data_IF_988943424238
#
_entry.id   IF_988943424238
#
_cell.length_a   1.000
_cell.length_b   1.000
_cell.length_c   1.000
_cell.angle_alpha   90.00
_cell.angle_beta   90.00
_cell.angle_gamma   90.00
#
_symmetry.space_group_name_H-M   'P 1'
#
loop_
_entity.id
_entity.type
_entity.pdbx_description
1 polymer ?
#
# COMPACT_ATOMS: atom_id res chain seq x y z
N UNK A 1 19.24 90.95 5.95
CA UNK A 1 18.53 90.62 7.64
C UNK A 1 17.53 89.31 7.23
N UNK A 2 17.58 88.77 7.69
CA UNK A 2 16.92 87.36 8.55
C UNK A 2 16.29 86.53 7.37
N UNK A 3 16.80 85.08 7.56
CA UNK A 3 16.58 83.87 8.40
C UNK A 3 17.40 83.30 8.21
N UNK A 4 17.84 82.11 8.87
CA UNK A 4 17.19 81.24 10.52
C UNK A 4 16.37 79.88 10.05
N UNK A 5 17.41 79.07 9.39
CA UNK A 5 16.85 78.11 9.26
C UNK A 5 17.12 76.56 10.10
N UNK A 6 16.60 76.54 11.14
CA UNK A 6 16.31 75.02 12.10
C UNK A 6 16.00 74.12 11.59
N UNK A 7 16.86 73.09 11.06
CA UNK A 7 16.76 71.53 10.90
C UNK A 7 16.69 70.79 12.07
N UNK A 8 15.10 70.08 12.24
CA UNK A 8 14.64 69.05 12.82
C UNK A 8 14.99 68.11 12.48
N UNK A 9 16.01 67.26 13.05
CA UNK A 9 16.50 65.93 12.62
C UNK A 9 15.28 64.56 13.45
N UNK A 10 14.55 63.77 13.08
CA UNK A 10 13.68 63.27 12.76
C UNK A 10 14.16 62.00 13.09
N UNK A 11 14.86 61.08 14.27
CA UNK A 11 15.29 59.94 13.84
C UNK A 11 13.89 58.65 14.10
N UNK A 12 13.64 58.71 13.08
CA UNK A 12 13.02 56.91 12.78
C UNK A 12 13.65 55.57 13.16
N UNK A 13 12.90 55.55 14.20
CA UNK A 13 12.84 54.19 14.73
C UNK A 13 12.53 52.62 14.31
N UNK A 14 12.93 52.25 13.39
CA UNK A 14 12.25 51.27 13.39
C UNK A 14 11.21 50.57 14.08
N UNK A 15 10.20 50.55 14.04
CA UNK A 15 9.19 49.46 14.71
C UNK A 15 9.80 48.32 14.73
N UNK A 16 10.10 47.32 14.91
CA UNK A 16 10.18 45.77 15.09
C UNK A 16 8.95 45.17 15.47
N UNK A 17 7.41 45.07 15.04
CA UNK A 17 6.87 44.21 15.40
C UNK A 17 7.13 42.89 14.96
N UNK A 18 7.12 42.90 16.49
CA UNK A 18 7.37 41.19 16.73
C UNK A 18 6.14 40.11 16.41
N UNK A 19 5.65 40.05 15.13
CA UNK A 19 5.12 38.77 15.00
C UNK A 19 5.24 37.81 15.32
N UNK A 20 4.21 37.56 16.61
CA UNK A 20 4.76 36.26 17.62
C UNK A 20 3.86 35.33 16.64
N UNK A 21 4.80 34.50 16.16
CA UNK A 21 4.81 32.99 15.38
C UNK A 21 4.00 32.38 16.74
N UNK A 22 2.84 32.22 16.88
CA UNK A 22 2.57 31.03 17.82
C UNK A 22 2.93 29.55 17.08
N UNK A 23 3.59 28.83 17.14
CA UNK A 23 4.08 27.84 17.35
C UNK A 23 2.23 27.21 17.19
N UNK A 24 1.73 26.58 15.88
CA UNK A 24 0.60 25.65 15.75
C UNK A 24 1.23 24.29 15.64
N UNK A 25 1.10 24.12 16.65
CA UNK A 25 0.82 22.64 17.66
C UNK A 25 0.42 21.85 16.54
N UNK A 26 1.41 21.49 16.25
CA UNK A 26 1.58 20.06 14.87
C UNK A 26 0.64 19.03 15.62
N UNK A 27 -0.19 18.57 15.10
CA UNK A 27 -1.00 17.52 15.46
C UNK A 27 -0.25 16.37 15.81
N UNK A 28 0.38 15.33 16.60
CA UNK A 28 1.01 14.78 16.47
C UNK A 28 0.69 13.86 15.54
N UNK A 29 1.87 13.48 13.93
CA UNK A 29 1.74 12.89 12.92
C UNK A 29 1.57 11.72 13.49
N UNK A 30 0.09 11.04 13.34
CA UNK A 30 -0.20 10.15 14.01
C UNK A 30 0.98 9.03 13.15
N UNK A 31 2.00 8.40 13.94
CA UNK A 31 2.71 7.50 13.59
C UNK A 31 2.04 6.23 12.80
N UNK A 32 3.19 6.29 11.73
CA UNK A 32 2.71 5.79 10.27
C UNK A 32 2.43 3.72 10.97
N UNK A 33 1.39 3.50 11.15
CA UNK A 33 1.11 1.95 11.94
C UNK A 33 1.30 1.16 10.98
N UNK A 34 2.15 0.43 10.29
CA UNK A 34 2.37 -0.50 9.61
C UNK A 34 0.96 -1.51 9.47
N UNK A 35 0.12 -2.10 8.43
CA UNK A 35 -0.36 -2.77 8.04
C UNK A 35 -0.24 -4.43 9.03
N UNK A 36 -0.71 -4.85 9.94
CA UNK A 36 -0.21 -6.55 10.71
C UNK A 36 -1.70 -7.04 10.71
N UNK A 37 -0.60 -8.32 10.65
CA UNK A 37 -1.76 -9.60 10.80
C UNK A 37 -0.87 -9.92 12.52
N UNK A 38 -1.44 -10.47 13.43
CA UNK A 38 -1.15 -11.66 14.63
C UNK A 38 -1.54 -13.02 14.62
N UNK A 39 -0.87 -13.77 14.63
CA UNK A 39 -0.86 -15.40 14.53
C UNK A 39 -0.72 -15.54 15.77
N UNK A 40 -1.60 -16.29 16.69
CA UNK A 40 -1.49 -17.35 17.95
C UNK A 40 -1.59 -18.83 17.70
N UNK A 41 -0.46 -18.90 18.80
CA UNK A 41 -0.07 -21.02 18.54
C UNK A 41 -1.65 -21.39 19.54
N UNK A 42 -2.53 -20.95 19.98
CA UNK A 42 -3.68 -21.27 20.84
C UNK A 42 -5.12 -20.90 20.04
N UNK A 43 -5.95 -21.20 20.16
CA UNK A 43 -7.12 -21.00 20.12
C UNK A 43 -7.78 -19.48 20.79
N UNK A 44 -8.94 -18.26 20.54
CA UNK A 44 -8.73 -17.84 21.41
C UNK A 44 -8.25 -16.32 21.54
N UNK A 45 -6.89 -16.12 20.70
CA UNK A 45 -6.35 -15.32 20.54
C UNK A 45 -5.30 -15.26 21.57
N UNK A 46 -5.13 -16.26 22.08
CA UNK A 46 -4.08 -17.06 23.75
C UNK A 46 -2.86 -17.54 23.15
N UNK A 47 -2.14 -17.64 24.08
CA UNK A 47 -0.53 -18.37 23.94
C UNK A 47 0.34 -17.37 23.21
N UNK A 48 1.61 -18.04 22.87
CA UNK A 48 2.77 -17.37 21.87
C UNK A 48 1.99 -16.68 20.40
N UNK A 49 2.61 -15.53 20.63
CA UNK A 49 1.70 -14.81 19.08
C UNK A 49 3.51 -14.22 18.56
N UNK A 50 2.81 -13.67 17.63
CA UNK A 50 3.74 -13.31 16.09
C UNK A 50 2.97 -12.45 15.25
N UNK A 51 3.73 -11.06 15.20
CA UNK A 51 3.51 -9.81 14.14
C UNK A 51 3.78 -10.07 12.83
N UNK A 52 3.00 -9.96 11.68
CA UNK A 52 3.30 -10.10 10.77
C UNK A 52 3.22 -8.39 9.57
N UNK A 53 4.28 -8.52 9.31
CA UNK A 53 3.75 -6.69 8.52
C UNK A 53 4.33 -6.91 6.58
N UNK A 54 4.36 -7.94 6.53
CA UNK A 54 4.32 -8.55 4.89
C UNK A 54 3.93 -9.94 4.68
N UNK A 55 4.03 -9.58 3.25
CA UNK A 55 3.25 -12.13 3.16
C UNK A 55 4.29 -12.29 3.40
N UNK A 56 4.70 -13.57 3.78
CA UNK A 56 4.79 -14.64 4.20
C UNK A 56 4.65 -16.30 3.06
N UNK A 57 5.15 -16.35 2.26
CA UNK A 57 4.55 -17.29 1.57
C UNK A 57 5.19 -18.82 1.90
N UNK A 58 5.64 -18.84 3.17
CA UNK A 58 6.06 -20.03 3.96
C UNK A 58 6.17 -20.06 4.78
N UNK A 59 5.26 -20.25 6.23
CA UNK A 59 5.34 -20.32 7.38
C UNK A 59 5.70 -21.46 7.85
N UNK A 60 6.25 -22.19 7.44
CA UNK A 60 6.37 -23.71 7.74
C UNK A 60 8.39 -23.58 8.72
N UNK A 61 9.10 -22.69 8.55
CA UNK A 61 10.24 -22.15 9.33
C UNK A 61 9.70 -21.39 10.01
N UNK A 62 8.45 -20.64 10.67
CA UNK A 62 7.88 -19.71 11.70
C UNK A 62 7.84 -20.58 12.79
N UNK A 63 8.25 -20.36 13.74
CA UNK A 63 7.77 -21.31 15.23
C UNK A 63 6.38 -20.96 15.78
N UNK A 64 6.17 -19.89 15.43
CA UNK A 64 4.19 -19.49 15.74
C UNK A 64 3.53 -19.82 14.61
N UNK A 65 3.89 -19.46 12.91
CA UNK A 65 3.55 -19.26 12.28
C UNK A 65 2.69 -20.39 11.68
N UNK A 66 3.29 -21.74 12.00
CA UNK A 66 3.39 -23.23 11.57
C UNK A 66 2.30 -23.91 12.62
N UNK A 67 2.23 -23.29 13.94
CA UNK A 67 1.18 -24.33 14.87
C UNK A 67 0.10 -22.83 14.96
N UNK A 68 -0.01 -21.95 14.30
CA UNK A 68 -1.02 -21.23 14.71
C UNK A 68 -2.71 -21.69 14.94
N UNK A 69 -3.63 -21.35 15.25
CA UNK A 69 -4.41 -21.89 15.84
C UNK A 69 -5.98 -20.67 15.57
N UNK A 70 -5.36 -19.30 15.81
CA UNK A 70 -6.14 -18.00 15.95
C UNK A 70 -5.31 -17.36 15.12
N UNK A 71 -5.82 -15.82 14.63
CA UNK A 71 -5.15 -14.80 14.11
C UNK A 71 -5.95 -13.49 14.51
N UNK A 72 -5.41 -12.76 14.25
CA UNK A 72 -6.29 -11.24 14.41
C UNK A 72 -5.51 -10.40 13.19
N UNK A 73 -6.32 -10.01 12.42
CA UNK A 73 -5.94 -8.49 11.73
C UNK A 73 -6.15 -6.91 12.11
N UNK A 74 -4.70 -6.64 12.59
CA UNK A 74 -4.91 -5.60 13.12
C UNK A 74 -5.45 -4.21 12.16
N UNK A 75 -4.49 -4.12 10.90
CA UNK A 75 -4.74 -3.70 9.78
C UNK A 75 -4.05 -3.80 8.39
N UNK A 76 -5.02 -3.70 7.33
CA UNK A 76 -4.76 -4.37 6.21
C UNK A 76 -5.58 -4.85 5.63
N UNK A 77 -5.76 -5.38 4.35
CA UNK A 77 -6.62 -6.66 3.76
C UNK A 77 -5.37 -7.93 3.87
N UNK A 78 -5.71 -9.03 4.73
CA UNK A 78 -4.77 -10.26 4.31
C UNK A 78 -5.47 -11.62 4.19
N UNK A 79 -4.87 -12.00 3.41
CA UNK A 79 -5.49 -13.76 3.10
C UNK A 79 -4.32 -14.55 3.74
N UNK A 80 -4.97 -15.66 4.23
CA UNK A 80 -4.34 -16.19 5.17
C UNK A 80 -5.02 -17.64 4.41
N UNK A 81 -3.95 -18.65 3.93
CA UNK A 81 -3.52 -20.38 3.59
C UNK A 81 -3.50 -21.16 4.61
N UNK A 82 -4.03 -22.20 4.41
CA UNK A 82 -3.47 -23.34 5.86
C UNK A 82 -4.34 -24.51 4.92
N UNK A 83 -3.85 -25.69 5.98
CA UNK A 83 -4.76 -26.91 6.32
C UNK A 83 -4.97 -27.42 7.01
N UNK A 84 -6.46 -27.94 7.31
CA UNK A 84 -7.12 -28.71 8.37
C UNK A 84 -6.64 -30.35 8.71
N UNK A 85 -5.92 -30.51 9.93
CA UNK A 85 -5.72 -31.76 10.07
C UNK A 85 -7.03 -32.43 10.01
N UNK A 86 -8.23 -32.65 9.31
CA UNK A 86 -8.92 -33.79 8.85
C UNK A 86 -8.34 -34.91 7.75
N UNK A 87 -8.51 -35.79 8.02
CA UNK A 87 -8.72 -36.80 7.29
C UNK A 87 -10.00 -37.14 5.59
N UNK A 88 -9.88 -36.82 4.53
CA UNK A 88 -8.67 -35.84 3.70
C UNK A 88 -8.31 -34.80 4.39
N UNK A 89 -6.96 -34.62 4.15
CA UNK A 89 -6.67 -33.09 4.45
C UNK A 89 -7.45 -31.98 3.66
N UNK A 90 -8.26 -31.18 4.58
CA UNK A 90 -8.57 -30.21 3.87
C UNK A 90 -7.84 -28.80 3.44
N UNK A 91 -7.97 -28.34 2.42
CA UNK A 91 -7.25 -27.01 2.20
C UNK A 91 -8.13 -25.46 2.77
N UNK A 92 -7.96 -24.80 3.33
CA UNK A 92 -8.78 -23.44 3.51
C UNK A 92 -7.97 -22.08 3.12
N UNK A 93 -8.79 -21.24 2.71
CA UNK A 93 -8.50 -20.18 1.91
C UNK A 93 -9.26 -18.76 2.99
N UNK A 94 -8.78 -17.93 3.78
CA UNK A 94 -9.79 -16.87 4.30
C UNK A 94 -9.25 -15.57 3.93
N UNK A 95 -9.74 -14.71 4.08
CA UNK A 95 -9.35 -13.39 3.30
C UNK A 95 -10.10 -12.38 5.11
N UNK A 96 -9.46 -11.77 5.37
CA UNK A 96 -9.52 -11.21 6.58
C UNK A 96 -8.64 -9.94 6.86
N UNK A 97 -9.60 -8.74 6.96
CA UNK A 97 -9.13 -7.60 6.90
C UNK A 97 -9.31 -6.73 8.52
N UNK A 98 -8.09 -5.90 8.93
CA UNK A 98 -8.57 -4.96 9.63
C UNK A 98 -8.16 -3.70 9.25
N UNK A 99 -9.19 -2.74 9.71
CA UNK A 99 -8.67 -1.26 9.42
C UNK A 99 -8.67 -0.33 10.86
N UNK A 100 -8.45 0.48 10.44
CA UNK A 100 -8.04 1.36 11.61
C UNK A 100 -9.14 1.81 12.82
N UNK A 101 -10.50 2.16 12.09
CA UNK A 101 -11.59 2.32 12.46
C UNK A 101 -12.43 1.66 13.02
N UNK A 102 -13.14 0.46 12.36
CA UNK A 102 -13.60 -0.42 13.04
C UNK A 102 -12.88 -1.89 14.01
N UNK A 103 -11.07 -1.31 13.82
CA UNK A 103 -10.54 -2.07 14.99
C UNK A 103 -9.92 -3.57 14.28
N UNK A 104 -9.45 -4.44 15.43
CA UNK A 104 -8.91 -5.28 15.36
C UNK A 104 -9.87 -6.31 14.92
N UNK A 105 -9.83 -6.91 13.70
CA UNK A 105 -10.93 -8.42 13.54
C UNK A 105 -9.91 -9.68 13.85
N UNK A 106 -10.79 -11.04 14.52
CA UNK A 106 -10.10 -11.59 14.68
C UNK A 106 -10.90 -12.78 14.36
N UNK A 107 -10.26 -13.58 13.62
CA UNK A 107 -10.24 -15.10 13.49
C UNK A 107 -10.18 -16.95 14.34
N UNK A 108 -10.36 -17.32 14.95
CA UNK A 108 -10.32 -18.63 15.23
C UNK A 108 -11.26 -19.50 14.60
N UNK A 109 -10.62 -20.78 14.51
CA UNK A 109 -11.05 -21.82 14.09
C UNK A 109 -11.78 -22.92 15.03
N UNK A 110 -12.96 -22.48 15.76
CA UNK A 110 -13.02 -23.66 16.77
C UNK A 110 -14.08 -24.83 16.47
N UNK A 111 -13.42 -25.54 15.56
CA UNK A 111 -13.67 -27.16 15.29
C UNK A 111 -13.34 -27.88 16.68
N UNK A 112 -13.82 -28.90 17.00
CA UNK A 112 -13.19 -29.42 17.98
C UNK A 112 -12.27 -30.92 17.12
N UNK A 113 -11.16 -31.20 17.91
CA UNK A 113 -10.85 -31.87 17.08
C UNK A 113 -9.71 -31.79 15.56
N UNK A 114 -10.28 -30.35 15.22
CA UNK A 114 -9.47 -30.18 14.17
C UNK A 114 -8.51 -29.13 14.31
N UNK A 115 -7.17 -29.42 14.05
CA UNK A 115 -6.12 -27.92 13.96
C UNK A 115 -6.02 -27.45 12.62
N UNK A 116 -6.04 -26.22 12.56
CA UNK A 116 -5.76 -25.29 11.34
C UNK A 116 -4.24 -25.04 11.18
N UNK A 117 -3.15 -25.46 10.09
CA UNK A 117 -1.95 -25.09 10.28
C UNK A 117 -1.96 -24.36 9.23
N UNK A 118 -1.34 -23.22 9.67
CA UNK A 118 -1.16 -22.19 8.35
C UNK A 118 -0.14 -22.18 7.45
N UNK A 119 -0.21 -22.20 6.24
CA UNK A 119 0.71 -22.57 5.22
C UNK A 119 1.54 -20.90 5.05
N UNK A 120 0.72 -19.99 4.49
CA UNK A 120 1.21 -18.58 3.90
C UNK A 120 -0.10 -17.71 4.31
N UNK A 121 0.53 -16.72 4.74
CA UNK A 121 0.08 -15.11 4.69
C UNK A 121 0.43 -14.31 3.38
N UNK A 122 -0.72 -13.70 3.00
CA UNK A 122 -0.48 -13.05 1.45
C UNK A 122 -1.43 -11.38 2.22
N UNK A 123 -0.18 -10.13 2.04
CA UNK A 123 -1.05 -9.01 2.10
C UNK A 123 -1.81 -8.88 0.95
N UNK A 124 -2.68 -8.30 1.00
CA UNK A 124 -3.60 -8.09 -0.10
C UNK A 124 -3.56 -6.62 -0.89
N UNK A 125 -4.24 -5.93 0.40
CA UNK A 125 -4.59 -4.35 0.08
C UNK A 125 -3.99 -3.58 1.37
N UNK A 126 -3.45 -2.38 1.28
CA UNK A 126 -2.93 -1.45 2.03
C UNK A 126 -3.66 -1.47 3.43
N UNK A 127 -2.95 -0.86 4.53
CA UNK A 127 -3.29 -0.10 5.62
C UNK A 127 -4.68 0.44 5.94
N UNK A 128 -5.11 1.10 4.90
CA UNK A 128 -6.27 1.80 4.79
C UNK A 128 -7.43 1.21 3.45
N UNK A 129 -8.48 0.68 3.96
CA UNK A 129 -9.33 0.21 3.03
C UNK A 129 -9.76 1.31 1.97
N UNK A 130 -10.00 2.61 2.77
CA UNK A 130 -10.12 3.20 2.17
C UNK A 130 -8.74 3.77 0.59
N UNK A 131 -7.80 3.38 1.41
CA UNK A 131 -7.07 3.59 0.31
C UNK A 131 -6.95 2.99 -1.09
N UNK A 132 -7.08 3.31 -2.20
CA UNK A 132 -7.08 2.41 -3.33
C UNK A 132 -6.24 1.64 -3.90
N UNK A 133 -5.68 0.36 -3.69
CA UNK A 133 -4.58 -0.54 -4.44
C UNK A 133 -5.06 -1.91 -5.08
N UNK A 134 -4.34 -2.36 -5.87
CA UNK A 134 -4.76 -3.32 -6.91
C UNK A 134 -3.67 -4.14 -7.14
N UNK A 135 -3.88 -5.55 -6.89
CA UNK A 135 -3.13 -6.57 -7.52
C UNK A 135 -3.28 -7.74 -8.18
N UNK A 136 -2.68 -8.19 -9.11
CA UNK A 136 -2.51 -9.15 -10.14
C UNK A 136 -2.06 -10.03 -9.97
N UNK A 137 -2.41 -11.35 -10.13
CA UNK A 137 -1.80 -12.90 -10.11
C UNK A 137 -1.81 -14.01 -11.18
N UNK A 138 -0.57 -13.96 -11.51
CA UNK A 138 -0.49 -14.99 -13.31
C UNK A 138 -1.69 -16.45 -12.82
N UNK A 139 -1.53 -16.66 -11.65
CA UNK A 139 -2.36 -18.03 -11.76
C UNK A 139 -3.58 -17.37 -10.90
N UNK A 140 -4.67 -18.17 -10.88
CA UNK A 140 -5.87 -17.98 -10.46
C UNK A 140 -5.94 -18.06 -9.05
N UNK A 141 -7.34 -17.75 -8.51
CA UNK A 141 -7.85 -17.77 -6.88
C UNK A 141 -6.77 -17.37 -6.35
N UNK A 142 -5.83 -16.11 -6.68
CA UNK A 142 -4.25 -15.52 -6.02
C UNK A 142 -3.75 -16.85 -5.34
N UNK A 143 -3.42 -17.46 -5.93
CA UNK A 143 -2.31 -18.34 -5.36
C UNK A 143 -0.82 -18.05 -5.82
N UNK A 144 0.34 -17.69 -4.49
CA UNK A 144 1.84 -17.53 -4.94
C UNK A 144 0.96 -16.18 -4.69
N UNK A 145 2.85 -15.87 -4.55
CA UNK A 145 2.61 -14.23 -4.54
C UNK A 145 2.14 -13.24 -5.56
N UNK A 146 1.64 -11.81 -5.46
CA UNK A 146 1.18 -10.92 -6.60
C UNK A 146 2.46 -10.81 -7.39
N UNK A 147 2.10 -10.93 -8.47
CA UNK A 147 2.83 -10.56 -9.75
C UNK A 147 2.97 -9.09 -10.03
N UNK A 148 1.80 -8.27 -9.50
CA UNK A 148 1.82 -7.10 -10.19
C UNK A 148 1.28 -6.62 -8.61
N UNK A 149 1.51 -5.39 -8.25
CA UNK A 149 1.08 -4.81 -7.51
C UNK A 149 1.20 -3.58 -7.33
N UNK A 150 -0.21 -2.15 -7.15
CA UNK A 150 -0.18 -0.91 -7.50
C UNK A 150 -0.94 -0.12 -6.35
N UNK A 151 -0.59 0.95 -5.82
CA UNK A 151 -0.96 1.57 -4.94
C UNK A 151 -1.30 3.36 -4.96
N UNK A 152 -0.91 3.44 -6.76
CA UNK A 152 -0.69 4.31 -7.79
C UNK A 152 -1.97 5.03 -8.42
N UNK A 153 -1.82 5.90 -9.16
CA UNK A 153 -3.20 6.30 -9.98
C UNK A 153 -2.46 5.67 -11.24
N UNK A 154 -1.04 5.30 -11.63
CA UNK A 154 -1.53 4.80 -13.14
C UNK A 154 -0.01 3.85 -13.14
N UNK A 155 0.05 2.50 -14.14
CA UNK A 155 0.71 2.00 -14.34
C UNK A 155 1.02 1.87 -15.87
N UNK A 156 1.90 1.72 -16.21
CA UNK A 156 2.70 1.23 -17.67
C UNK A 156 3.28 0.23 -17.71
N UNK A 157 3.24 -1.00 -17.80
CA UNK A 157 3.91 -2.04 -17.90
C UNK A 157 4.85 -2.05 -19.28
N UNK A 158 6.01 -2.58 -19.39
CA UNK A 158 7.10 -2.80 -20.66
C UNK A 158 6.46 -3.48 -21.30
N UNK A 159 5.80 -4.55 -21.15
CA UNK A 159 5.02 -5.29 -21.95
C UNK A 159 3.74 -5.75 -21.59
N UNK A 160 2.56 -6.21 -22.31
CA UNK A 160 1.15 -6.36 -21.63
C UNK A 160 1.97 -8.05 -21.09
N UNK A 161 1.43 -8.25 -20.32
CA UNK A 161 1.37 -9.62 -19.36
C UNK A 161 -0.29 -10.00 -19.09
N UNK A 162 -0.44 -11.10 -18.71
CA UNK A 162 -1.45 -12.10 -18.27
C UNK A 162 -2.03 -12.60 -17.24
N UNK A 163 -2.97 -12.22 -16.59
CA UNK A 163 -3.18 -12.63 -15.27
C UNK A 163 -4.32 -13.24 -15.32
N UNK A 164 -4.35 -13.87 -14.19
CA UNK A 164 -5.85 -14.91 -13.70
C UNK A 164 -6.33 -14.84 -12.77
N UNK A 165 -6.23 -13.77 -11.92
CA UNK A 165 -6.97 -13.14 -10.89
C UNK A 165 -6.45 -12.32 -10.51
N UNK A 166 -7.40 -10.81 -9.88
CA UNK A 166 -6.98 -9.60 -9.50
C UNK A 166 -8.15 -9.25 -7.92
N UNK A 167 -7.59 -8.43 -7.05
CA UNK A 167 -7.93 -8.04 -5.69
C UNK A 167 -7.11 -5.92 -5.89
N UNK A 168 -8.53 -5.31 -5.63
CA UNK A 168 -8.37 -4.11 -4.93
C UNK A 168 -9.30 -3.31 -4.19
N UNK A 169 -8.69 -2.89 -3.26
CA UNK A 169 -9.54 -1.83 -2.53
C UNK A 169 -9.70 -0.82 -2.84
N UNK A 170 -10.59 0.19 -2.07
CA UNK A 170 -10.80 1.59 -2.14
C UNK A 170 -11.71 1.50 -3.00
N UNK A 171 -12.54 2.63 -3.05
CA UNK A 171 -13.71 3.08 -3.83
C UNK A 171 -13.63 3.65 -5.49
N UNK A 172 -12.41 3.31 -5.53
CA UNK A 172 -12.04 4.08 -6.59
C UNK A 172 -12.07 2.80 -7.86
N UNK A 173 -12.91 2.89 -9.25
CA UNK A 173 -12.61 1.82 -9.84
C UNK A 173 -11.24 1.58 -10.79
N UNK A 174 -10.79 0.84 -11.24
CA UNK A 174 -9.94 1.13 -11.85
C UNK A 174 -10.26 0.55 -13.87
N UNK A 175 -8.89 1.19 -14.41
CA UNK A 175 -9.29 1.06 -15.98
C UNK A 175 -7.87 0.10 -16.36
N UNK A 176 -8.34 -0.91 -17.00
CA UNK A 176 -7.20 -1.80 -17.27
C UNK A 176 -6.87 -1.90 -19.18
N UNK A 177 -6.11 -1.29 -19.77
CA UNK A 177 -5.54 -1.25 -20.98
C UNK A 177 -4.88 -2.54 -21.20
N UNK A 178 -5.04 -3.13 -22.95
CA UNK A 178 -4.57 -4.38 -23.19
C UNK A 178 -2.93 -3.59 -23.47
N UNK A 179 -2.74 -2.68 -23.87
CA UNK A 179 -1.62 -1.98 -24.53
C UNK A 179 -0.96 -1.01 -23.15
N UNK A 180 0.04 -1.04 -23.85
CA UNK A 180 1.39 -0.15 -22.55
C UNK A 180 1.21 1.63 -22.38
N UNK A 181 0.18 2.04 -23.65
CA UNK A 181 0.26 3.35 -23.47
C UNK A 181 -0.88 4.36 -22.44
N UNK A 182 -2.00 3.53 -22.48
CA UNK A 182 -3.01 3.46 -21.62
C UNK A 182 -3.99 3.81 -22.96
N UNK A 183 -4.29 3.34 -23.91
CA UNK A 183 -5.08 3.16 -25.04
C UNK A 183 -5.41 2.21 -25.74
N UNK A 184 -6.30 2.11 -26.94
CA UNK A 184 -6.96 0.40 -27.47
C UNK A 184 -8.38 0.05 -26.71
N UNK A 185 -8.75 -1.07 -26.50
CA UNK A 185 -9.14 -1.87 -25.71
C UNK A 185 -8.80 -1.70 -24.17
N UNK A 186 -10.25 -1.02 -23.52
CA UNK A 186 -10.08 -1.05 -21.97
C UNK A 186 -11.39 -1.34 -21.24
N UNK A 187 -11.14 -2.06 -20.02
CA UNK A 187 -11.93 -2.60 -19.32
C UNK A 187 -11.90 -2.15 -18.03
N UNK A 188 -13.44 -1.41 -17.38
CA UNK A 188 -13.19 -0.89 -16.05
C UNK A 188 -13.73 -2.05 -15.56
N UNK A 189 -12.90 -2.08 -13.93
CA UNK A 189 -13.40 -2.57 -12.66
C UNK A 189 -14.06 -1.51 -12.15
N UNK A 190 -14.95 -1.97 -11.69
CA UNK A 190 -16.44 -1.28 -10.86
C UNK A 190 -16.20 -1.93 -9.63
N UNK A 191 -15.71 -0.59 -8.27
CA UNK A 191 -15.32 -1.12 -6.85
C UNK A 191 -17.08 -1.47 -6.78
N UNK A 192 -17.34 -2.70 -6.39
CA UNK A 192 -18.30 -3.13 -5.95
C UNK A 192 -18.49 -2.78 -4.14
N UNK A 193 -19.54 -2.04 -4.13
CA UNK A 193 -19.56 -1.51 -2.31
C UNK A 193 -21.06 -1.94 -2.02
N UNK A 194 -21.30 -3.28 -2.79
CA UNK A 194 -22.55 -3.96 -2.35
C UNK A 194 -22.68 -5.05 -1.60
N UNK A 195 -21.54 -5.43 -0.80
CA UNK A 195 -21.71 -6.07 0.15
C UNK A 195 -21.84 -5.22 1.64
N UNK A 196 -22.91 -5.48 2.26
CA UNK A 196 -24.03 -4.81 2.99
C UNK A 196 -23.25 -4.89 4.67
N UNK A 197 -21.69 -4.60 4.53
CA UNK A 197 -20.80 -4.23 5.31
C UNK A 197 -19.95 -3.73 5.16
N UNK A 198 -19.78 -2.73 4.99
CA UNK A 198 -17.76 -1.96 4.98
C UNK A 198 -17.12 -2.33 4.67
N UNK A 199 -16.68 -3.01 3.45
CA UNK A 199 -15.90 -3.72 3.19
C UNK A 199 -15.93 -3.36 1.21
N UNK A 200 -14.32 -2.46 1.03
CA UNK A 200 -14.13 -1.74 -0.02
C UNK A 200 -13.36 -2.93 -0.42
N UNK A 201 -13.85 -4.22 -0.68
CA UNK A 201 -12.38 -5.20 -1.04
C UNK A 201 -13.19 -5.93 -2.20
N UNK A 202 -13.11 -5.18 -4.02
CA UNK A 202 -13.02 -6.34 -4.91
C UNK A 202 -12.65 -7.40 -5.45
N UNK A 203 -12.77 -8.69 -5.72
CA UNK A 203 -11.85 -9.90 -6.02
C UNK A 203 -12.40 -10.25 -7.37
N UNK A 204 -11.77 -11.03 -8.18
CA UNK A 204 -12.22 -12.05 -9.08
C UNK A 204 -11.17 -12.75 -9.25
N UNK A 205 -11.45 -14.16 -8.87
CA UNK A 205 -10.46 -15.70 -8.44
C UNK A 205 -10.31 -16.33 -9.62
N UNK A 206 -11.40 -15.88 -10.87
CA UNK A 206 -11.17 -16.96 -12.01
C UNK A 206 -11.15 -15.83 -13.56
N UNK A 207 -10.70 -14.58 -13.51
CA UNK A 207 -10.55 -13.86 -14.80
C UNK A 207 -9.28 -14.12 -15.40
N UNK A 208 -9.33 -14.40 -16.43
CA UNK A 208 -8.22 -14.53 -17.18
C UNK A 208 -8.51 -12.77 -18.05
N UNK A 209 -6.96 -12.27 -17.76
CA UNK A 209 -7.04 -10.73 -18.82
C UNK A 209 -5.38 -10.72 -18.89
N UNK A 210 -5.04 -9.62 -20.13
CA UNK A 210 -4.39 -9.42 -20.61
C UNK A 210 -4.26 -7.48 -19.93
N UNK A 211 -3.08 -6.75 -19.43
CA UNK A 211 -2.73 -5.23 -18.75
C UNK A 211 -1.67 -5.13 -19.44
N UNK A 212 -1.61 -4.16 -20.40
CA UNK A 212 -0.45 -3.33 -20.34
C UNK A 212 -0.08 -2.24 -19.78
N UNK A 213 -1.62 -1.71 -19.03
CA UNK A 213 -1.15 -0.64 -18.57
C UNK A 213 -2.51 -0.11 -17.74
N UNK A 214 -2.53 0.41 -16.28
CA UNK A 214 -4.01 0.58 -15.41
C UNK A 214 -3.72 2.10 -15.07
N UNK A 215 -5.12 2.18 -14.87
CA UNK A 215 -5.08 4.01 -14.19
C UNK A 215 -6.39 3.57 -13.21
N UNK A 216 -6.50 4.63 -12.27
CA UNK A 216 -7.26 4.83 -11.50
C UNK A 216 -8.50 5.58 -11.72
N UNK A 217 -9.70 4.84 -12.34
CA UNK A 217 -10.45 5.69 -12.23
C UNK A 217 -11.64 5.13 -13.28
N UNK A 218 -12.92 5.30 -14.00
CA UNK A 218 -12.93 4.57 -15.18
C UNK A 218 -14.21 6.19 -15.56
N UNK A 219 -13.61 6.01 -17.43
CA UNK A 219 -13.80 7.07 -17.75
C UNK A 219 -13.55 7.49 -19.17
N UNK A 220 -13.39 8.25 -19.85
CA UNK A 220 -12.45 9.10 -21.06
C UNK A 220 -11.63 9.45 -20.17
N UNK A 221 -9.71 8.91 -20.54
CA UNK A 221 -9.02 9.70 -19.53
C UNK A 221 -8.79 11.51 -20.08
N UNK A 222 -8.75 12.29 -19.29
CA UNK A 222 -8.44 13.87 -19.60
C UNK A 222 -7.26 13.83 -20.04
N UNK A 223 -7.00 14.43 -20.95
CA UNK A 223 -6.27 14.32 -22.07
C UNK A 223 -5.19 15.57 -21.08
N UNK A 224 -5.64 16.30 -20.08
CA UNK A 224 -4.81 16.98 -19.05
C UNK A 224 -4.03 15.90 -17.72
N UNK A 225 -4.65 15.39 -18.06
CA UNK A 225 -3.98 14.22 -17.22
C UNK A 225 -2.72 13.34 -17.36
N UNK A 226 -3.20 12.64 -18.82
CA UNK A 226 -2.09 12.86 -19.70
C UNK A 226 -0.81 13.49 -19.82
N UNK A 227 -1.26 15.52 -20.25
CA UNK A 227 -0.17 16.00 -20.16
C UNK A 227 0.63 16.37 -19.60
N UNK A 228 0.25 16.46 -17.95
CA UNK A 228 1.32 16.68 -16.75
C UNK A 228 2.24 15.82 -16.34
N UNK A 229 1.46 14.31 -16.14
CA UNK A 229 2.28 12.96 -15.81
C UNK A 229 3.45 12.99 -16.98
N UNK A 230 3.56 13.60 -18.06
CA UNK A 230 4.61 13.50 -18.98
C UNK A 230 5.70 14.05 -18.76
N UNK A 231 5.22 15.61 -17.21
CA UNK A 231 6.51 16.16 -17.12
C UNK A 231 6.62 16.15 -15.52
N UNK A 232 5.79 14.80 -14.74
CA UNK A 232 6.07 14.88 -13.04
C UNK A 232 6.91 13.25 -13.07
N UNK A 233 6.83 12.58 -14.59
CA UNK A 233 8.00 11.35 -14.70
C UNK A 233 9.03 11.43 -13.88
N UNK A 234 9.83 12.25 -13.42
CA UNK A 234 11.15 12.33 -12.42
C UNK A 234 10.81 12.71 -10.83
N UNK A 235 9.43 12.89 -10.86
CA UNK A 235 9.43 13.30 -8.85
C UNK A 235 8.48 12.35 -7.82
N UNK A 236 9.34 11.69 -7.33
CA UNK A 236 8.56 11.13 -6.67
C UNK A 236 6.98 10.80 -5.51
N UNK A 237 6.54 10.29 -6.56
CA UNK A 237 5.05 9.56 -5.69
C UNK A 237 5.71 8.21 -5.63
N UNK A 238 5.80 7.53 -4.58
CA UNK A 238 6.52 6.13 -3.75
C UNK A 238 5.68 4.78 -3.66
N UNK A 239 5.16 4.95 -4.74
CA UNK A 239 4.36 3.36 -5.53
C UNK A 239 4.94 2.67 -5.69
N UNK A 240 5.33 1.49 -4.57
CA UNK A 240 6.36 0.58 -4.61
C UNK A 240 5.44 -0.63 -5.29
N UNK A 241 6.57 -0.51 -6.96
CA UNK A 241 6.43 -1.59 -7.55
C UNK A 241 7.03 -2.58 -7.21
N UNK A 242 6.74 -4.17 -6.84
CA UNK A 242 7.84 -5.21 -6.18
C UNK A 242 6.84 -5.95 -7.55
N UNK A 243 8.15 -6.17 -8.71
CA UNK A 243 7.75 -6.87 -9.30
C UNK A 243 9.06 -8.29 -8.82
N UNK A 244 8.09 -9.05 -8.62
CA UNK A 244 8.75 -10.60 -8.04
C UNK A 244 9.30 -11.03 -8.96
N UNK A 245 10.25 -10.60 -10.04
CA UNK A 245 11.14 -11.79 -11.12
C UNK A 245 12.66 -11.26 -10.42
N UNK A 246 12.82 -12.09 -9.20
CA UNK A 246 14.22 -12.57 -8.62
C UNK A 246 14.65 -13.85 -9.47
N UNK A 247 15.70 -13.17 -10.59
CA UNK A 247 16.54 -14.26 -11.39
C UNK A 247 17.96 -14.15 -10.36
N UNK A 248 18.02 -14.46 -9.17
CA UNK A 248 19.10 -14.71 -8.70
C UNK A 248 19.89 -15.85 -8.58
N UNK A 249 21.37 -15.42 -9.52
CA UNK A 249 22.42 -16.28 -9.45
C UNK A 249 22.92 -16.33 -8.42
N UNK A 250 23.26 -16.99 -7.76
CA UNK A 250 24.15 -17.58 -6.75
C UNK A 250 25.60 -17.60 -7.30
N UNK A 251 26.49 -16.56 -7.13
CA UNK A 251 28.02 -17.14 -6.86
C UNK A 251 28.41 -16.17 -5.60
N UNK A 252 29.27 -16.93 -4.74
CA UNK A 252 29.78 -16.39 -3.35
C UNK A 252 30.86 -15.75 -3.67
N UNK A 253 30.63 -14.37 -3.17
CA UNK A 253 31.05 -13.39 -2.69
C UNK A 253 30.11 -12.01 -1.86
N UNK A 254 30.46 -11.88 -0.57
CA UNK A 254 29.88 -11.17 0.61
C UNK A 254 30.42 -9.29 -0.16
N UNK A 255 29.01 -9.33 -0.52
CA UNK A 255 28.86 -7.81 -0.15
C UNK A 255 28.16 -6.93 0.53
N UNK A 256 28.65 -6.11 1.74
CA UNK A 256 28.35 -5.22 2.62
C UNK A 256 27.93 -4.28 2.21
N UNK A 257 26.43 -3.98 1.82
CA UNK A 257 26.12 -2.36 1.63
C UNK A 257 26.02 -1.26 3.08
N UNK A 258 27.59 -0.48 3.10
CA UNK A 258 26.88 0.74 4.49
C UNK A 258 26.05 1.73 3.30
N UNK A 259 24.44 1.76 3.68
CA UNK A 259 23.63 2.90 2.82
C UNK A 259 24.30 3.87 4.00
N UNK A 260 25.29 5.02 3.60
CA UNK A 260 24.97 6.29 3.74
C UNK A 260 24.05 7.04 3.99
N UNK A 261 22.88 7.39 4.40
CA UNK A 261 21.96 8.28 3.64
C UNK A 261 22.18 9.82 4.40
N UNK A 262 22.72 10.41 3.03
CA UNK A 262 22.46 11.60 2.83
C UNK A 262 20.96 12.16 2.49
N UNK A 263 20.43 12.87 3.51
CA UNK A 263 19.09 13.54 2.90
C UNK A 263 19.45 15.24 2.27
N UNK A 264 18.88 15.35 1.58
CA UNK A 264 18.78 16.54 0.23
C UNK A 264 18.37 17.98 2.02
N UNK A 265 19.95 18.82 1.63
CA UNK A 265 20.01 20.43 1.87
C UNK A 265 18.66 20.91 0.97
N UNK A 266 17.61 21.72 1.19
CA UNK A 266 17.02 22.47 1.18
C UNK A 266 17.88 23.94 1.21
N UNK A 267 18.27 24.87 -0.19
CA UNK A 267 18.68 26.02 -0.07
C UNK A 267 17.61 26.68 -0.93
N UNK A 268 16.89 27.83 -0.58
CA UNK A 268 16.03 28.71 -0.73
C UNK A 268 16.73 30.13 -1.54
N UNK A 269 16.84 29.84 -2.73
CA UNK A 269 17.48 31.02 -3.52
C UNK A 269 16.38 31.75 -3.91
N UNK A 270 16.53 32.67 -3.20
CA UNK A 270 15.56 34.38 -3.57
C UNK A 270 16.31 34.90 -4.97
N UNK A 271 15.89 34.32 -6.35
CA UNK A 271 16.40 35.35 -7.35
C UNK A 271 15.35 36.78 -7.38
N UNK A 272 16.12 37.59 -6.42
CA UNK A 272 15.50 39.10 -6.79
C UNK A 272 15.50 39.60 -8.82
N UNK A 273 14.42 39.76 -9.53
CA UNK A 273 14.53 40.62 -10.41
C UNK A 273 15.68 41.96 -10.56
N UNK A 274 16.11 42.35 -11.25
CA UNK A 274 16.73 44.15 -11.65
C UNK A 274 16.78 43.78 -13.32
#
# INVERSE_FOLDING_TARGET
MISGGKWWGYTILPIFTLLSCTPHLWSPVEAYRPQEIILYSEQNFTGKQKSFYESQSNLSSDSVGKIAKSHCVVRGLWRVLGTFSTTPTARFIENVYGDGKNGKVCGTWNTPNVTAEYNSILLIGSQDLDTPAIQFHTRARFYGEPDLFLDGRILRLQKPMSFSSYGFTGRHNWTLFRTTDLTGHSECLVANGDHAGDFMVTFNVNKSMTVGSIWRGCGALDPKVLGRQALEGGGGGGGRTYSATGLMLVGQGLLIFVGIYIGPFYSDGNVGVF
#
